data_IF_228199873641
#
_entry.id   IF_228199873641
#
_cell.length_a   1.000
_cell.length_b   1.000
_cell.length_c   1.000
_cell.angle_alpha   90.00
_cell.angle_beta   90.00
_cell.angle_gamma   90.00
#
_symmetry.space_group_name_H-M   'P 1'
#
loop_
_entity.id
_entity.type
_entity.pdbx_description
1 polymer ?
#
# COMPACT_ATOMS: atom_id res chain seq x y z
N UNK A 1 84.57 -43.11 -9.14
CA UNK A 1 83.10 -42.12 -8.12
C UNK A 1 82.37 -40.96 -9.53
N UNK A 2 83.19 -40.00 -9.96
CA UNK A 2 82.68 -39.02 -10.97
C UNK A 2 81.52 -39.80 -12.13
N UNK A 3 82.22 -41.11 -12.80
CA UNK A 3 81.07 -41.88 -13.64
C UNK A 3 79.05 -41.83 -12.87
N UNK A 4 79.25 -42.21 -11.41
CA UNK A 4 78.07 -43.08 -10.59
C UNK A 4 77.85 -41.51 -10.27
N UNK A 5 78.70 -40.66 -9.86
CA UNK A 5 77.80 -39.06 -9.64
C UNK A 5 77.04 -38.51 -10.98
N UNK A 6 77.80 -38.77 -12.38
CA UNK A 6 76.68 -38.44 -13.22
C UNK A 6 75.76 -39.09 -13.65
N UNK A 7 76.03 -40.57 -13.16
CA UNK A 7 74.93 -40.91 -13.86
C UNK A 7 73.28 -40.67 -12.21
N UNK A 8 73.39 -40.86 -11.40
CA UNK A 8 72.88 -40.50 -10.30
C UNK A 8 72.42 -38.97 -10.67
N UNK A 9 73.05 -37.90 -11.28
CA UNK A 9 72.66 -36.45 -11.76
C UNK A 9 71.67 -36.87 -12.80
N UNK A 10 71.60 -37.53 -13.83
CA UNK A 10 71.26 -38.04 -14.83
C UNK A 10 69.55 -37.90 -14.65
N UNK A 11 69.18 -39.48 -13.85
CA UNK A 11 68.28 -40.42 -12.85
C UNK A 11 67.54 -38.84 -12.18
N UNK A 12 68.17 -38.38 -11.50
CA UNK A 12 67.14 -36.86 -10.70
C UNK A 12 66.94 -35.98 -11.95
N UNK A 13 67.71 -35.58 -12.78
CA UNK A 13 66.70 -34.66 -14.04
C UNK A 13 65.75 -35.23 -14.68
N UNK A 14 65.89 -36.71 -14.78
CA UNK A 14 64.99 -37.64 -15.65
C UNK A 14 63.57 -37.81 -15.03
N UNK A 15 63.79 -37.88 -13.61
CA UNK A 15 62.50 -38.17 -12.29
C UNK A 15 61.58 -36.51 -12.30
N UNK A 16 62.24 -35.76 -12.69
CA UNK A 16 62.49 -34.03 -12.14
C UNK A 16 61.68 -33.79 -13.70
N UNK A 17 61.74 -34.36 -14.44
CA UNK A 17 61.49 -33.79 -16.30
C UNK A 17 59.69 -34.14 -16.24
N UNK A 18 59.73 -35.34 -15.86
CA UNK A 18 58.44 -36.72 -15.89
C UNK A 18 57.58 -35.89 -14.74
N UNK A 19 57.98 -35.75 -13.80
CA UNK A 19 57.14 -34.68 -12.48
C UNK A 19 56.54 -33.58 -12.95
N UNK A 20 57.08 -33.21 -13.38
CA UNK A 20 56.95 -31.25 -13.78
C UNK A 20 56.31 -30.84 -15.08
N UNK A 21 56.75 -31.60 -16.03
CA UNK A 21 56.56 -31.44 -17.37
C UNK A 21 55.37 -32.90 -18.03
N UNK A 22 55.22 -33.78 -16.99
CA UNK A 22 54.23 -35.05 -17.47
C UNK A 22 54.87 -35.45 -18.60
N UNK A 23 56.04 -35.88 -19.34
CA UNK A 23 57.03 -36.25 -20.17
C UNK A 23 58.71 -37.09 -20.25
N UNK A 24 58.28 -37.82 -21.26
CA UNK A 24 59.92 -38.60 -21.69
C UNK A 24 61.21 -37.49 -21.57
N UNK A 25 62.46 -37.61 -21.05
CA UNK A 25 62.93 -37.14 -21.24
C UNK A 25 63.56 -36.42 -22.84
N UNK A 26 63.75 -38.05 -23.33
CA UNK A 26 64.04 -38.04 -24.62
C UNK A 26 63.07 -37.12 -25.31
N UNK A 27 61.10 -36.71 -25.13
CA UNK A 27 60.83 -36.39 -25.97
C UNK A 27 60.90 -34.77 -25.74
N UNK A 28 61.15 -34.52 -24.31
CA UNK A 28 61.46 -33.35 -24.06
C UNK A 28 62.52 -32.58 -24.60
N UNK A 29 63.73 -33.57 -25.23
CA UNK A 29 65.28 -32.58 -25.58
C UNK A 29 64.67 -32.64 -27.23
N UNK A 30 64.02 -33.85 -27.75
CA UNK A 30 63.18 -33.72 -29.10
C UNK A 30 62.55 -32.50 -29.66
N UNK A 31 62.09 -32.36 -28.38
CA UNK A 31 60.64 -30.74 -28.87
C UNK A 31 60.76 -29.92 -28.64
N UNK A 32 61.75 -30.08 -27.48
CA UNK A 32 61.72 -28.57 -27.02
C UNK A 32 63.68 -28.17 -26.29
N UNK A 33 64.72 -28.87 -27.12
CA UNK A 33 65.84 -28.66 -27.19
C UNK A 33 66.50 -27.40 -27.32
N UNK A 34 67.67 -27.37 -27.60
CA UNK A 34 68.08 -26.35 -27.72
C UNK A 34 68.35 -25.55 -29.46
N UNK A 35 68.58 -26.80 -30.10
CA UNK A 35 68.56 -27.12 -31.37
C UNK A 35 67.51 -26.75 -31.98
N UNK A 36 65.90 -27.09 -31.43
CA UNK A 36 64.99 -26.75 -31.80
C UNK A 36 64.15 -25.37 -31.97
N UNK A 37 64.21 -24.85 -33.05
CA UNK A 37 63.83 -24.11 -33.62
C UNK A 37 62.42 -23.61 -32.67
N UNK A 38 62.58 -22.15 -31.97
CA UNK A 38 61.25 -22.10 -31.16
C UNK A 38 60.14 -21.27 -32.38
N UNK A 39 59.26 -21.37 -31.87
CA UNK A 39 57.80 -20.69 -32.84
C UNK A 39 57.74 -19.19 -32.78
N UNK A 40 58.13 -18.14 -33.64
CA UNK A 40 57.35 -17.02 -33.39
C UNK A 40 56.83 -16.40 -32.39
N UNK A 41 57.83 -15.45 -31.74
CA UNK A 41 56.88 -14.48 -30.45
C UNK A 41 55.20 -14.61 -31.08
N UNK A 42 54.45 -14.29 -29.72
CA UNK A 42 52.99 -13.93 -29.74
C UNK A 42 52.83 -12.35 -30.47
N UNK A 43 54.00 -11.83 -30.26
CA UNK A 43 53.61 -10.47 -30.41
C UNK A 43 53.70 -10.38 -32.05
N UNK A 44 55.42 -11.14 -32.73
CA UNK A 44 55.35 -10.93 -34.08
C UNK A 44 54.06 -11.86 -34.54
N UNK A 45 53.71 -12.81 -34.41
CA UNK A 45 51.98 -13.31 -34.49
C UNK A 45 50.77 -12.71 -34.46
N UNK A 46 50.68 -12.14 -33.79
CA UNK A 46 49.74 -10.65 -33.66
C UNK A 46 49.63 -9.97 -34.78
N UNK A 47 51.11 -9.47 -35.12
CA UNK A 47 51.09 -8.41 -36.16
C UNK A 47 51.07 -9.12 -37.29
N UNK A 48 51.55 -10.18 -37.17
CA UNK A 48 50.95 -10.75 -38.69
C UNK A 48 49.72 -10.75 -39.09
N UNK A 49 48.99 -11.69 -37.96
CA UNK A 49 47.22 -11.56 -38.12
C UNK A 49 46.80 -10.03 -38.50
N UNK A 50 47.14 -9.03 -37.39
CA UNK A 50 46.43 -7.78 -37.62
C UNK A 50 46.67 -7.67 -39.08
N UNK A 51 47.96 -7.82 -39.83
CA UNK A 51 48.56 -7.12 -41.00
C UNK A 51 47.54 -7.75 -41.84
N UNK A 52 47.07 -9.10 -41.95
CA UNK A 52 46.69 -10.05 -42.60
C UNK A 52 44.98 -9.83 -43.19
N UNK A 53 44.54 -9.20 -41.60
CA UNK A 53 42.89 -8.99 -41.32
C UNK A 53 42.55 -7.43 -42.38
N UNK A 54 44.01 -6.69 -41.94
CA UNK A 54 44.18 -5.57 -43.39
C UNK A 54 44.21 -5.46 -44.79
N UNK A 55 44.54 -7.21 -45.10
CA UNK A 55 44.47 -7.21 -46.41
C UNK A 55 45.75 -7.13 -47.21
N UNK A 56 46.97 -6.70 -46.40
CA UNK A 56 48.36 -6.74 -46.65
C UNK A 56 48.67 -7.81 -47.23
N UNK A 57 49.82 -7.90 -48.03
CA UNK A 57 50.30 -9.18 -48.22
C UNK A 57 51.50 -9.56 -47.37
N UNK A 58 51.63 -9.79 -46.55
CA UNK A 58 52.09 -10.36 -45.44
C UNK A 58 52.67 -12.00 -45.41
N UNK A 59 54.01 -12.24 -45.11
CA UNK A 59 54.55 -13.78 -45.02
C UNK A 59 54.30 -13.87 -43.44
N UNK A 60 54.02 -15.10 -43.12
CA UNK A 60 54.17 -15.58 -41.95
C UNK A 60 55.77 -15.91 -41.11
N UNK A 61 56.08 -15.32 -40.25
CA UNK A 61 56.91 -14.77 -39.00
C UNK A 61 57.83 -16.47 -39.20
N UNK A 62 59.00 -15.67 -39.35
CA UNK A 62 59.81 -17.46 -39.27
C UNK A 62 60.56 -17.76 -37.57
N UNK A 63 60.82 -19.37 -37.86
CA UNK A 63 61.33 -19.67 -36.25
C UNK A 63 62.45 -19.06 -36.11
N UNK A 64 62.42 -19.16 -34.80
CA UNK A 64 63.82 -18.13 -34.56
C UNK A 64 64.88 -19.39 -33.63
N UNK A 65 65.82 -19.16 -33.81
CA UNK A 65 67.14 -19.71 -32.90
C UNK A 65 66.34 -19.87 -31.25
N UNK A 66 66.96 -20.85 -30.49
CA UNK A 66 66.96 -21.07 -29.35
C UNK A 66 68.30 -19.42 -28.67
N UNK A 67 67.53 -18.91 -28.02
CA UNK A 67 68.62 -17.93 -26.96
C UNK A 67 68.23 -17.97 -25.56
N UNK A 68 69.17 -18.90 -24.91
CA UNK A 68 69.04 -19.13 -23.18
C UNK A 68 68.75 -17.90 -22.42
N UNK A 69 69.38 -16.63 -22.60
CA UNK A 69 69.27 -15.58 -21.77
C UNK A 69 68.27 -15.06 -21.91
N UNK A 70 67.18 -14.69 -23.31
CA UNK A 70 66.22 -14.34 -23.57
C UNK A 70 65.09 -15.22 -22.86
N UNK A 71 65.21 -16.53 -23.31
CA UNK A 71 64.30 -17.60 -22.64
C UNK A 71 64.36 -17.65 -21.05
N UNK A 72 65.28 -17.64 -19.98
CA UNK A 72 65.15 -17.29 -18.74
C UNK A 72 64.41 -16.51 -18.27
N UNK A 73 64.92 -14.90 -19.13
CA UNK A 73 64.76 -14.08 -18.71
C UNK A 73 62.78 -14.32 -18.99
N UNK A 74 62.09 -14.81 -20.08
CA UNK A 74 60.72 -14.36 -20.11
C UNK A 74 60.05 -15.83 -19.39
N UNK A 75 61.08 -17.42 -19.00
CA UNK A 75 60.38 -18.06 -18.58
C UNK A 75 60.43 -17.13 -16.51
N UNK A 76 61.24 -16.45 -16.44
CA UNK A 76 60.89 -15.55 -15.22
C UNK A 76 59.86 -14.43 -15.12
N UNK A 77 59.47 -14.31 -16.14
CA UNK A 77 58.21 -13.18 -16.10
C UNK A 77 57.16 -13.90 -15.92
N UNK A 78 56.71 -15.09 -17.20
CA UNK A 78 55.57 -15.78 -16.91
C UNK A 78 55.67 -16.58 -15.49
N UNK A 79 56.50 -17.14 -14.84
CA UNK A 79 56.20 -17.14 -13.71
C UNK A 79 56.10 -16.44 -12.25
N UNK A 80 56.63 -15.34 -12.38
CA UNK A 80 56.20 -14.11 -11.78
C UNK A 80 54.98 -13.78 -11.88
N UNK A 81 54.43 -13.79 -13.11
CA UNK A 81 53.16 -13.48 -13.69
C UNK A 81 51.92 -14.47 -12.86
N UNK A 82 52.31 -15.60 -13.24
CA UNK A 82 51.71 -16.77 -12.30
C UNK A 82 51.53 -16.74 -10.61
N UNK A 83 52.50 -15.98 -10.30
CA UNK A 83 52.50 -15.96 -8.85
C UNK A 83 51.49 -15.06 -8.25
N UNK A 84 51.49 -14.00 -9.67
CA UNK A 84 50.82 -12.67 -9.07
C UNK A 84 49.22 -13.32 -9.23
N UNK A 85 48.67 -14.21 -9.94
CA UNK A 85 47.52 -14.22 -9.82
C UNK A 85 47.03 -15.12 -8.74
N UNK A 86 48.05 -16.14 -7.91
CA UNK A 86 47.52 -16.23 -6.55
C UNK A 86 47.06 -17.56 -6.49
N UNK A 87 46.41 -18.07 -5.36
CA UNK A 87 45.26 -19.75 -5.29
C UNK A 87 44.14 -19.19 -6.44
N UNK A 88 44.22 -20.24 -7.35
CA UNK A 88 42.80 -20.31 -7.53
C UNK A 88 41.36 -20.97 -7.02
N UNK A 89 40.37 -20.25 -6.53
CA UNK A 89 39.24 -20.86 -5.89
C UNK A 89 38.62 -22.17 -6.79
N UNK A 90 39.23 -23.15 -6.15
CA UNK A 90 38.19 -24.38 -6.68
C UNK A 90 36.42 -24.47 -6.52
N UNK A 91 36.11 -23.54 -5.92
CA UNK A 91 35.09 -23.62 -5.64
C UNK A 91 34.34 -22.39 -6.13
N UNK A 92 34.85 -21.71 -7.05
CA UNK A 92 34.48 -20.14 -7.28
C UNK A 92 33.16 -20.41 -8.42
N UNK A 93 32.98 -21.60 -9.26
CA UNK A 93 32.22 -21.75 -9.91
C UNK A 93 31.04 -22.19 -9.67
N UNK A 94 30.56 -23.01 -9.02
CA UNK A 94 29.75 -23.30 -7.75
C UNK A 94 29.07 -22.22 -6.47
N UNK A 95 30.26 -21.26 -6.10
CA UNK A 95 30.20 -20.53 -5.57
C UNK A 95 29.48 -19.11 -6.37
N UNK A 96 30.00 -19.03 -7.64
CA UNK A 96 29.12 -18.39 -8.49
C UNK A 96 27.68 -18.39 -9.20
N UNK A 97 27.31 -19.92 -9.72
CA UNK A 97 26.18 -20.53 -10.08
C UNK A 97 24.92 -20.18 -8.45
N UNK A 98 25.26 -20.32 -7.60
CA UNK A 98 24.78 -20.71 -6.27
C UNK A 98 23.96 -18.72 -6.04
N UNK A 99 25.20 -18.03 -6.16
CA UNK A 99 25.38 -16.41 -6.60
C UNK A 99 24.54 -15.94 -7.64
N UNK A 100 24.32 -16.24 -8.51
CA UNK A 100 23.46 -16.14 -9.88
C UNK A 100 21.84 -16.43 -9.20
N UNK A 101 22.04 -17.60 -9.20
CA UNK A 101 20.66 -18.20 -8.64
C UNK A 101 19.92 -17.38 -7.71
N UNK A 102 20.80 -16.86 -6.23
CA UNK A 102 19.67 -16.15 -5.27
C UNK A 102 19.80 -14.67 -5.82
N UNK A 103 20.69 -14.03 -6.63
CA UNK A 103 20.69 -12.87 -7.33
C UNK A 103 19.44 -12.77 -8.33
N UNK A 104 18.71 -13.48 -9.00
CA UNK A 104 17.72 -14.34 -9.56
C UNK A 104 16.68 -14.14 -8.86
N UNK A 105 16.60 -14.76 -8.19
CA UNK A 105 15.86 -14.71 -7.12
C UNK A 105 14.96 -13.67 -6.13
N UNK A 106 16.15 -12.84 -5.88
CA UNK A 106 15.83 -11.65 -5.19
C UNK A 106 15.50 -10.46 -5.81
N UNK A 107 15.97 -10.61 -7.48
CA UNK A 107 15.88 -9.42 -8.39
C UNK A 107 14.18 -9.94 -9.04
N UNK A 108 13.59 -11.04 -9.07
CA UNK A 108 12.12 -11.18 -8.86
C UNK A 108 11.32 -10.41 -8.04
N UNK A 109 11.44 -10.75 -7.14
CA UNK A 109 11.10 -10.78 -5.61
C UNK A 109 10.90 -9.13 -5.75
N UNK A 110 11.78 -8.23 -5.88
CA UNK A 110 12.08 -7.24 -5.98
C UNK A 110 11.45 -6.25 -6.96
N UNK A 111 11.20 -7.05 -8.28
CA UNK A 111 10.26 -6.23 -9.15
C UNK A 111 8.72 -6.67 -9.09
N UNK A 112 8.78 -7.93 -8.12
CA UNK A 112 7.09 -7.93 -7.86
C UNK A 112 6.69 -6.83 -6.52
N UNK A 113 7.29 -6.97 -5.39
CA UNK A 113 6.90 -5.61 -4.53
C UNK A 113 6.87 -4.47 -5.07
N UNK A 114 7.56 -4.00 -6.55
CA UNK A 114 7.68 -3.02 -7.31
C UNK A 114 6.13 -2.73 -8.06
N UNK A 115 5.81 -3.66 -8.14
CA UNK A 115 4.48 -3.55 -8.88
C UNK A 115 3.75 -3.86 -8.28
N UNK A 116 3.76 -4.47 -7.23
CA UNK A 116 2.58 -4.63 -5.76
C UNK A 116 2.26 -2.85 -5.79
N UNK A 117 3.50 -2.03 -5.36
CA UNK A 117 3.34 -1.03 -4.67
C UNK A 117 2.62 0.03 -6.13
N UNK A 118 3.19 -0.28 -6.96
CA UNK A 118 2.42 0.57 -7.97
C UNK A 118 1.00 0.08 -7.83
N UNK A 119 0.10 -0.89 -7.79
CA UNK A 119 -0.97 -1.06 -8.56
C UNK A 119 -1.22 -0.86 -6.79
N UNK A 120 -1.38 -0.97 -5.95
CA UNK A 120 -1.92 -0.48 -4.54
C UNK A 120 -1.54 1.08 -4.80
N UNK A 121 -0.87 2.04 -5.39
CA UNK A 121 -0.96 3.37 -5.38
C UNK A 121 -2.17 3.60 -6.52
N UNK A 122 -2.25 2.87 -7.47
CA UNK A 122 -3.20 3.40 -8.76
C UNK A 122 -4.50 3.29 -7.75
N UNK A 123 -4.91 2.10 -7.10
CA UNK A 123 -6.50 1.93 -6.37
C UNK A 123 -6.83 3.18 -5.17
N UNK A 124 -5.24 3.49 -4.92
CA UNK A 124 -5.16 4.87 -3.98
C UNK A 124 -6.05 5.90 -4.46
N UNK A 125 -5.16 5.85 -5.54
CA UNK A 125 -6.12 7.19 -6.41
C UNK A 125 -7.28 6.76 -7.01
N UNK A 126 -7.55 5.90 -7.16
CA UNK A 126 -8.98 5.76 -7.79
C UNK A 126 -9.80 5.88 -7.11
N UNK A 127 -9.67 5.41 -5.57
CA UNK A 127 -10.69 5.44 -4.75
C UNK A 127 -10.27 7.15 -3.99
N UNK A 128 -9.38 7.66 -3.96
CA UNK A 128 -9.60 9.31 -3.32
C UNK A 128 -10.13 10.06 -4.69
N UNK A 129 -10.00 9.58 -5.75
CA UNK A 129 -11.00 10.34 -7.10
C UNK A 129 -12.62 10.06 -6.65
N UNK A 130 -12.74 8.68 -6.29
CA UNK A 130 -14.43 8.43 -5.90
C UNK A 130 -14.46 9.32 -4.81
N UNK A 131 -13.92 8.98 -3.67
CA UNK A 131 -14.10 9.93 -2.39
C UNK A 131 -14.45 11.55 -2.69
N UNK A 132 -13.69 12.22 -3.55
CA UNK A 132 -13.51 13.79 -4.34
C UNK A 132 -15.09 13.64 -4.72
N UNK A 133 -15.48 12.96 -5.62
CA UNK A 133 -16.74 13.00 -6.15
C UNK A 133 -17.97 12.78 -5.15
N UNK A 134 -17.90 11.78 -4.18
CA UNK A 134 -19.14 11.69 -3.39
C UNK A 134 -19.34 12.66 -2.47
N UNK A 135 -18.00 13.16 -1.91
CA UNK A 135 -18.18 14.43 -1.00
C UNK A 135 -18.29 15.64 -1.51
N UNK A 136 -18.02 16.04 -2.92
CA UNK A 136 -18.35 17.23 -3.60
C UNK A 136 -19.84 17.28 -3.64
N UNK A 137 -20.73 16.35 -4.06
CA UNK A 137 -21.82 16.03 -4.35
C UNK A 137 -22.78 16.31 -3.04
N UNK A 138 -22.05 15.31 -2.27
CA UNK A 138 -23.00 15.30 -0.99
C UNK A 138 -23.21 16.55 -0.04
N UNK A 139 -21.68 17.38 -0.06
CA UNK A 139 -21.57 18.97 0.31
C UNK A 139 -22.26 20.08 -0.41
N UNK A 140 -22.24 19.68 -1.66
CA UNK A 140 -23.65 20.59 -2.25
C UNK A 140 -25.13 20.23 -2.01
N UNK A 141 -25.77 18.91 -1.79
CA UNK A 141 -26.65 18.62 -1.57
C UNK A 141 -26.83 19.10 -0.19
N UNK A 142 -26.31 19.01 0.77
CA UNK A 142 -26.56 19.25 2.00
C UNK A 142 -26.55 21.04 1.93
N UNK A 143 -25.57 21.75 1.52
CA UNK A 143 -25.24 23.13 1.28
C UNK A 143 -26.97 23.79 1.37
N UNK A 144 -27.69 22.97 -0.14
CA UNK A 144 -28.67 23.60 -0.22
C UNK A 144 -29.79 23.55 0.37
N UNK A 145 -29.81 22.33 1.04
CA UNK A 145 -30.90 21.75 2.07
C UNK A 145 -30.74 22.82 3.34
N UNK A 146 -29.70 22.65 3.94
CA UNK A 146 -29.04 23.36 5.10
C UNK A 146 -29.54 24.88 5.32
N UNK A 147 -29.44 25.67 3.56
CA UNK A 147 -30.08 27.33 3.81
C UNK A 147 -31.93 27.25 4.01
N UNK A 148 -32.32 26.26 3.26
CA UNK A 148 -33.75 25.90 3.37
C UNK A 148 -33.97 25.42 4.74
N UNK A 149 -33.39 24.82 5.33
CA UNK A 149 -33.72 24.25 7.24
C UNK A 149 -34.02 25.16 7.83
N UNK A 150 -32.51 26.06 7.70
CA UNK A 150 -32.62 27.31 8.81
C UNK A 150 -33.10 27.74 8.14
N UNK A 151 -33.74 28.71 7.36
CA UNK A 151 -34.93 29.55 7.37
C UNK A 151 -36.45 29.20 7.56
N UNK A 152 -36.15 28.19 7.68
CA UNK A 152 -37.64 27.80 7.93
C UNK A 152 -37.51 27.49 9.21
N UNK A 153 -36.61 27.13 10.35
CA UNK A 153 -36.03 27.16 11.95
C UNK A 153 -36.03 28.23 11.90
N UNK A 154 -35.06 29.42 11.46
CA UNK A 154 -35.14 30.73 11.77
C UNK A 154 -35.61 31.34 10.55
N UNK A 155 -37.16 32.37 10.58
CA UNK A 155 -37.55 33.19 10.15
C UNK A 155 -36.64 34.42 9.96
N UNK A 156 -36.26 34.72 8.67
CA UNK A 156 -35.67 36.11 8.49
C UNK A 156 -34.12 35.81 8.87
N UNK A 157 -33.92 34.41 9.09
CA UNK A 157 -31.94 34.10 9.40
C UNK A 157 -31.50 33.72 8.21
N UNK A 158 -30.18 33.40 8.21
CA UNK A 158 -29.34 32.96 7.16
C UNK A 158 -28.39 32.22 7.59
N UNK A 159 -28.13 30.72 7.29
CA UNK A 159 -26.99 29.88 7.10
C UNK A 159 -26.68 29.23 6.17
N UNK A 160 -25.09 29.17 6.60
CA UNK A 160 -24.38 29.11 5.17
C UNK A 160 -23.10 27.94 5.40
N UNK A 161 -22.90 26.82 5.08
CA UNK A 161 -21.81 26.18 5.15
C UNK A 161 -20.48 26.46 4.19
N UNK A 162 -19.37 26.55 4.90
CA UNK A 162 -18.02 27.12 4.74
C UNK A 162 -17.16 26.21 4.61
N UNK A 163 -15.87 25.61 3.46
CA UNK A 163 -15.14 24.66 3.65
C UNK A 163 -14.13 25.67 3.72
N UNK A 164 -13.05 25.25 5.15
CA UNK A 164 -11.93 25.77 5.62
C UNK A 164 -10.84 25.94 4.62
N UNK A 165 -10.80 24.76 3.58
CA UNK A 165 -9.72 25.00 2.59
C UNK A 165 -10.22 24.32 0.89
N UNK A 166 -11.09 25.26 0.71
CA UNK A 166 -12.08 25.26 -0.54
C UNK A 166 -11.05 24.37 -1.79
N UNK A 167 -9.57 24.57 -1.67
CA UNK A 167 -9.17 23.93 -2.82
C UNK A 167 -8.44 22.03 -2.80
N UNK A 168 -8.75 21.80 -1.34
CA UNK A 168 -8.56 20.44 -1.07
C UNK A 168 -9.37 19.65 -0.05
N UNK A 169 -10.40 19.36 -0.98
CA UNK A 169 -11.83 18.43 -0.71
C UNK A 169 -11.23 17.48 0.08
N UNK A 170 -9.66 16.59 0.30
CA UNK A 170 -9.82 15.29 0.71
C UNK A 170 -9.52 15.69 3.07
N UNK A 171 -9.04 17.09 2.79
CA UNK A 171 -8.52 17.29 3.51
C UNK A 171 -9.32 18.99 4.52
N UNK A 172 -10.03 19.42 3.73
CA UNK A 172 -10.99 20.67 3.87
C UNK A 172 -12.08 20.17 5.18
N UNK A 173 -11.82 21.18 6.29
CA UNK A 173 -12.92 20.89 7.35
C UNK A 173 -14.11 21.65 6.81
N UNK A 174 -15.34 21.22 7.55
CA UNK A 174 -16.95 22.45 7.32
C UNK A 174 -16.87 22.87 8.31
N UNK A 175 -17.39 24.56 8.16
CA UNK A 175 -18.03 25.37 9.05
C UNK A 175 -19.05 25.38 8.56
N UNK A 176 -20.09 25.89 9.48
CA UNK A 176 -21.25 26.18 9.67
C UNK A 176 -21.08 27.66 9.97
N UNK A 177 -21.68 28.43 9.44
CA UNK A 177 -22.19 29.66 10.00
C UNK A 177 -23.65 30.18 9.83
N UNK A 178 -24.16 30.66 10.65
CA UNK A 178 -25.27 31.16 11.13
C UNK A 178 -25.61 32.84 11.70
N UNK A 179 -26.57 32.99 10.94
CA UNK A 179 -27.27 34.60 10.96
C UNK A 179 -28.82 34.62 11.22
N UNK A 180 -28.41 34.44 12.59
CA UNK A 180 -30.04 34.64 13.40
C UNK A 180 -30.81 36.00 13.14
N UNK A 181 -32.32 36.41 13.22
CA UNK A 181 -32.73 37.61 12.91
C UNK A 181 -32.18 38.39 13.45
N UNK A 182 -31.96 39.70 12.72
CA UNK A 182 -31.41 40.82 13.52
C UNK A 182 -29.90 40.70 13.91
N UNK A 183 -29.34 39.95 13.43
CA UNK A 183 -27.69 39.81 14.54
C UNK A 183 -26.86 39.57 13.23
N UNK A 184 -25.21 39.92 13.19
CA UNK A 184 -24.43 39.96 12.14
C UNK A 184 -24.17 38.19 12.38
N UNK A 185 -23.41 37.82 10.87
CA UNK A 185 -23.11 36.46 10.97
C UNK A 185 -21.85 35.77 12.17
N UNK A 186 -21.99 34.97 12.69
CA UNK A 186 -21.22 34.12 13.81
C UNK A 186 -21.49 32.57 12.99
N UNK A 187 -19.58 31.91 13.10
CA UNK A 187 -20.02 31.05 13.67
C UNK A 187 -20.18 30.04 14.64
N UNK A 188 -20.53 28.73 14.56
CA UNK A 188 -21.10 28.02 15.31
C UNK A 188 -20.74 27.50 17.13
N UNK A 189 -19.50 28.38 17.19
CA UNK A 189 -18.94 28.29 18.15
C UNK A 189 -19.63 29.82 18.99
N UNK A 190 -19.77 30.81 18.74
CA UNK A 190 -19.84 31.97 19.23
C UNK A 190 -21.79 32.35 19.05
N UNK A 191 -21.93 31.25 19.35
CA UNK A 191 -23.78 31.19 19.32
C UNK A 191 -24.08 31.48 20.70
N UNK A 192 -25.50 31.52 21.36
CA UNK A 192 -25.91 31.18 22.39
C UNK A 192 -26.01 30.00 22.77
N UNK A 193 -26.64 29.14 23.70
CA UNK A 193 -26.66 27.93 23.89
C UNK A 193 -28.19 27.10 23.14
N UNK A 194 -28.70 27.82 23.31
CA UNK A 194 -29.70 27.95 22.84
C UNK A 194 -29.92 27.65 21.18
N UNK A 195 -29.42 29.05 20.37
CA UNK A 195 -29.12 29.31 19.10
C UNK A 195 -28.13 28.45 18.40
N UNK A 196 -27.21 27.10 19.51
CA UNK A 196 -26.10 26.87 18.65
C UNK A 196 -26.98 25.20 18.64
N UNK A 197 -27.55 24.87 19.99
CA UNK A 197 -28.43 23.39 19.91
C UNK A 197 -29.35 23.68 18.81
N UNK A 198 -30.41 24.46 18.00
CA UNK A 198 -31.28 24.56 16.76
C UNK A 198 -30.41 24.53 15.89
N UNK A 199 -29.17 25.61 16.01
CA UNK A 199 -27.97 25.09 14.67
C UNK A 199 -27.54 23.75 14.28
N UNK A 200 -27.75 23.16 14.92
CA UNK A 200 -27.10 21.82 14.79
C UNK A 200 -28.08 20.58 14.89
N UNK A 201 -29.28 21.11 15.47
CA UNK A 201 -30.16 20.14 14.84
C UNK A 201 -30.45 20.16 13.49
N UNK A 202 -30.39 21.49 12.86
CA UNK A 202 -30.70 22.15 11.46
C UNK A 202 -29.85 21.64 10.60
N UNK A 203 -28.43 21.41 11.01
CA UNK A 203 -27.62 20.72 9.83
C UNK A 203 -27.68 18.89 9.70
N UNK A 204 -28.17 18.54 11.22
CA UNK A 204 -28.60 17.02 11.50
C UNK A 204 -29.95 16.77 10.14
N UNK A 205 -30.81 17.89 10.65
CA UNK A 205 -31.93 17.74 9.18
C UNK A 205 -31.82 17.75 7.73
N UNK A 206 -30.70 18.73 7.82
CA UNK A 206 -30.37 19.02 6.42
C UNK A 206 -29.21 17.64 6.17
N UNK A 207 -28.64 16.98 6.61
CA UNK A 207 -27.84 16.13 6.29
C UNK A 207 -29.23 14.62 6.07
N UNK A 208 -29.94 14.63 6.41
CA UNK A 208 -31.39 13.53 6.60
C UNK A 208 -31.88 14.11 5.38
N UNK A 209 -32.25 15.11 5.33
CA UNK A 209 -33.04 15.73 3.94
C UNK A 209 -32.18 15.53 2.12
N UNK A 210 -30.45 15.73 2.60
CA UNK A 210 -29.84 15.61 1.48
C UNK A 210 -29.56 14.12 1.06
N UNK A 211 -29.62 13.15 1.95
CA UNK A 211 -29.44 11.67 2.12
C UNK A 211 -30.49 10.74 3.07
N UNK A 212 -31.65 10.70 2.71
CA UNK A 212 -32.55 9.99 3.38
C UNK A 212 -32.21 8.49 3.68
N UNK A 213 -32.51 8.36 5.21
CA UNK A 213 -32.47 6.68 5.41
C UNK A 213 -33.71 5.97 5.50
N UNK A 214 -33.59 4.41 5.37
CA UNK A 214 -35.01 4.22 5.74
C UNK A 214 -35.56 4.61 7.10
N UNK A 215 -35.09 4.27 8.13
CA UNK A 215 -35.38 5.12 9.24
C UNK A 215 -34.32 5.98 10.30
N UNK A 216 -34.91 6.45 11.15
CA UNK A 216 -34.07 7.47 12.24
C UNK A 216 -34.45 7.04 13.40
N UNK A 217 -33.25 7.17 14.28
CA UNK A 217 -33.68 6.92 15.68
C UNK A 217 -33.53 8.60 16.63
N UNK A 218 -34.12 9.33 17.40
CA UNK A 218 -33.54 10.23 17.64
C UNK A 218 -34.09 10.33 19.51
N UNK A 219 -33.58 10.16 20.49
CA UNK A 219 -32.93 10.16 21.57
C UNK A 219 -33.23 11.40 22.26
N UNK A 220 -34.44 11.78 22.51
CA UNK A 220 -34.36 13.45 23.58
C UNK A 220 -33.50 14.85 22.81
N UNK A 221 -33.48 14.74 21.29
CA UNK A 221 -33.26 15.61 20.74
C UNK A 221 -33.56 17.09 20.55
N UNK A 222 -34.67 17.14 21.34
CA UNK A 222 -35.60 18.46 21.59
C UNK A 222 -35.60 18.80 23.36
N UNK A 223 -34.83 18.51 23.99
CA UNK A 223 -34.75 18.32 25.38
C UNK A 223 -34.00 20.04 25.65
N UNK A 224 -33.37 21.09 24.73
CA UNK A 224 -32.81 21.82 25.27
C UNK A 224 -33.30 23.12 24.54
N UNK A 225 -35.05 22.46 23.88
CA UNK A 225 -35.67 23.77 23.10
C UNK A 225 -36.81 24.55 23.42
N UNK A 226 -36.78 25.52 23.33
CA UNK A 226 -37.98 26.77 24.09
C UNK A 226 -39.44 25.81 22.89
N UNK A 227 -40.63 25.88 23.42
CA UNK A 227 -41.84 25.69 23.06
C UNK A 227 -41.92 26.19 21.32
N UNK A 228 -41.36 27.27 21.09
CA UNK A 228 -41.15 27.71 19.71
C UNK A 228 -40.72 26.95 18.68
N UNK A 229 -39.66 26.76 19.11
CA UNK A 229 -38.91 26.21 18.46
C UNK A 229 -39.02 24.39 18.33
N UNK A 230 -39.57 24.07 19.22
CA UNK A 230 -39.89 22.46 19.84
C UNK A 230 -41.27 22.65 18.43
N UNK A 231 -41.87 23.21 18.05
CA UNK A 231 -43.16 23.37 17.17
C UNK A 231 -42.70 23.32 15.82
N UNK A 232 -41.08 24.04 15.96
CA UNK A 232 -40.66 24.33 14.12
C UNK A 232 -39.98 22.87 13.59
N UNK A 233 -39.52 22.55 14.71
CA UNK A 233 -38.86 20.94 14.83
C UNK A 233 -39.68 19.86 14.43
N UNK A 234 -40.85 19.62 15.32
CA UNK A 234 -41.97 18.93 14.74
C UNK A 234 -42.41 18.74 13.51
N UNK A 235 -42.37 20.38 12.79
CA UNK A 235 -42.95 20.49 11.76
C UNK A 235 -41.80 19.55 10.46
N UNK A 236 -40.71 19.80 10.99
CA UNK A 236 -39.37 19.25 9.60
C UNK A 236 -39.70 17.76 10.38
N UNK A 237 -40.12 16.95 11.24
CA UNK A 237 -40.32 15.62 11.62
C UNK A 237 -41.67 15.09 10.67
N UNK A 238 -42.51 15.87 10.95
CA UNK A 238 -43.59 15.91 9.65
C UNK A 238 -43.38 15.56 8.42
N UNK A 239 -42.51 16.39 7.47
CA UNK A 239 -42.06 16.15 6.53
C UNK A 239 -40.95 15.09 6.12
N UNK A 240 -39.91 14.80 7.20
CA UNK A 240 -38.98 13.93 7.08
C UNK A 240 -39.70 12.56 6.87
N UNK A 241 -40.70 12.52 7.99
CA UNK A 241 -41.52 11.21 7.47
C UNK A 241 -42.55 10.97 6.63
N UNK A 242 -42.82 11.80 5.21
CA UNK A 242 -43.06 11.66 4.13
C UNK A 242 -42.21 10.60 3.38
N UNK A 243 -40.72 10.20 4.03
CA UNK A 243 -39.89 9.66 3.01
C UNK A 243 -39.44 8.25 4.09
N UNK A 244 -39.55 8.53 5.07
CA UNK A 244 -38.29 7.64 6.37
C UNK A 244 -39.21 7.17 7.50
N UNK A 245 -38.45 6.65 8.06
CA UNK A 245 -39.55 5.88 9.58
C UNK A 245 -38.91 6.59 10.56
N UNK A 246 -39.65 7.16 11.57
CA UNK A 246 -38.95 8.06 12.79
C UNK A 246 -39.65 7.14 14.02
N UNK A 247 -38.04 7.16 14.46
CA UNK A 247 -38.40 6.55 16.04
C UNK A 247 -37.71 7.82 16.71
N UNK A 248 -38.92 8.00 17.65
CA UNK A 248 -38.27 9.36 18.33
C UNK A 248 -38.32 9.28 20.05
N UNK A 249 -37.48 9.01 20.88
CA UNK A 249 -37.88 8.89 22.48
C UNK A 249 -37.92 10.15 22.44
N UNK A 250 -38.64 10.48 23.55
CA UNK A 250 -38.95 11.79 24.38
C UNK A 250 -39.88 11.72 25.16
N UNK A 251 -40.08 12.59 26.05
CA UNK A 251 -40.83 13.32 27.16
C UNK A 251 -41.68 14.58 26.73
N UNK A 252 -41.66 15.33 25.79
CA UNK A 252 -42.11 16.29 25.26
C UNK A 252 -43.67 16.12 24.53
N UNK A 253 -44.51 16.51 25.54
CA UNK A 253 -46.11 16.44 24.85
C UNK A 253 -46.18 17.03 23.98
N UNK A 254 -46.01 18.09 23.17
CA UNK A 254 -46.13 18.21 21.69
C UNK A 254 -45.03 17.32 20.93
N UNK A 255 -44.13 16.75 21.04
CA UNK A 255 -44.07 15.72 19.82
C UNK A 255 -44.40 14.53 19.78
N UNK A 256 -45.45 14.14 21.30
CA UNK A 256 -45.61 12.73 21.28
C UNK A 256 -47.15 13.04 20.96
N UNK A 257 -48.07 13.98 20.68
CA UNK A 257 -49.75 14.47 20.19
C UNK A 257 -49.06 14.15 18.84
N UNK A 258 -47.93 14.09 18.00
CA UNK A 258 -47.75 14.11 16.14
C UNK A 258 -47.05 12.48 15.94
N UNK A 259 -46.76 11.90 16.40
CA UNK A 259 -46.94 10.49 16.11
C UNK A 259 -47.86 9.29 16.01
N UNK A 260 -47.68 9.15 15.38
CA UNK A 260 -49.04 7.38 14.68
C UNK A 260 -48.99 6.84 15.84
N UNK A 261 -47.63 6.48 16.52
CA UNK A 261 -47.98 5.23 17.46
C UNK A 261 -46.97 5.92 18.90
N UNK A 262 -47.36 5.62 19.79
CA UNK A 262 -46.81 5.59 21.27
C UNK A 262 -46.58 4.56 21.94
N UNK A 263 -44.71 4.32 21.95
CA UNK A 263 -44.97 3.50 22.96
C UNK A 263 -44.04 3.64 24.56
N UNK A 264 -44.97 3.26 25.36
CA UNK A 264 -44.59 3.84 26.75
C UNK A 264 -43.68 2.30 27.27
N UNK A 265 -43.13 3.00 28.32
CA UNK A 265 -42.00 2.06 28.81
C UNK A 265 -42.25 2.21 30.01
N UNK A 266 -42.49 1.08 30.75
CA UNK A 266 -42.88 1.27 32.83
C UNK A 266 -42.00 -0.18 33.34
N UNK A 267 -41.93 0.49 34.32
CA UNK A 267 -40.77 -0.76 34.96
C UNK A 267 -41.66 -1.12 36.39
N UNK A 268 -42.52 -2.01 36.53
CA UNK A 268 -43.30 -2.93 37.54
C UNK A 268 -42.00 -2.51 38.63
N UNK A 269 -42.44 -2.68 39.90
CA UNK A 269 -41.98 -2.80 40.80
C UNK A 269 -41.30 -4.09 41.57
N UNK A 270 -41.11 -5.58 40.78
CA UNK A 270 -40.18 -6.30 40.04
C UNK A 270 -38.98 -6.45 39.77
N UNK A 271 -38.45 -4.80 38.93
CA UNK A 271 -37.42 -4.64 38.11
C UNK A 271 -38.01 -4.88 36.99
N UNK A 272 -38.85 -5.38 36.28
CA UNK A 272 -39.19 -5.92 34.91
C UNK A 272 -39.42 -4.64 34.19
N UNK A 273 -38.84 -4.31 32.97
CA UNK A 273 -39.35 -3.09 32.38
C UNK A 273 -40.51 -3.90 30.79
N UNK A 274 -41.49 -3.47 31.06
CA UNK A 274 -42.49 -3.91 30.18
C UNK A 274 -42.95 -2.78 29.38
N UNK A 275 -43.61 -2.90 27.99
CA UNK A 275 -43.64 -2.03 27.25
C UNK A 275 -44.81 -2.41 26.59
N UNK A 276 -45.78 -1.07 26.91
CA UNK A 276 -46.99 -1.06 26.47
C UNK A 276 -47.14 0.27 25.33
N UNK A 277 -48.02 0.17 24.20
CA UNK A 277 -48.05 0.22 22.78
C UNK A 277 -49.44 1.15 22.64
N UNK A 278 -49.88 2.17 22.06
CA UNK A 278 -50.71 2.91 21.47
C UNK A 278 -50.65 3.47 20.86
N UNK A 279 -51.86 2.93 19.61
CA UNK A 279 -51.42 3.70 17.89
C UNK A 279 -52.54 4.87 18.24
N UNK A 280 -51.94 5.81 17.63
CA UNK A 280 -52.85 7.30 17.83
C UNK A 280 -53.51 7.99 16.36
N UNK A 281 -52.99 7.35 15.21
CA UNK A 281 -53.51 7.54 13.81
C UNK A 281 -53.87 6.29 13.05
N UNK A 282 -54.97 5.71 12.83
CA UNK A 282 -55.52 4.90 12.42
C UNK A 282 -54.50 4.05 10.59
N UNK A 283 -53.99 3.43 11.29
CA UNK A 283 -53.38 1.77 10.19
C UNK A 283 -53.56 0.99 10.58
N UNK A 284 -54.60 0.08 11.23
CA UNK A 284 -54.62 -1.22 12.10
C UNK A 284 -53.45 -2.46 11.53
N UNK A 285 -52.44 -1.87 11.88
CA UNK A 285 -51.12 -3.14 12.00
C UNK A 285 -51.58 -3.94 12.70
N UNK A 286 -51.73 -5.36 12.51
CA UNK A 286 -52.00 -6.20 13.90
C UNK A 286 -50.87 -6.59 14.79
N UNK A 287 -51.13 -6.51 16.27
CA UNK A 287 -50.08 -6.68 16.98
C UNK A 287 -49.94 -8.09 16.87
N UNK A 288 -48.80 -8.24 16.59
CA UNK A 288 -47.98 -9.45 16.67
C UNK A 288 -47.82 -9.88 18.26
N UNK A 289 -48.98 -11.14 18.56
CA UNK A 289 -48.95 -11.39 20.06
C UNK A 289 -47.46 -11.40 20.48
N UNK A 290 -47.04 -11.14 21.60
CA UNK A 290 -45.99 -11.88 22.55
C UNK A 290 -45.87 -13.17 21.94
N UNK A 291 -44.48 -14.00 21.72
CA UNK A 291 -44.38 -15.16 21.76
C UNK A 291 -44.34 -15.61 22.71
N UNK A 292 -45.02 -16.48 23.32
CA UNK A 292 -45.75 -17.41 24.92
C UNK A 292 -44.44 -18.29 24.05
N UNK A 293 -43.55 -18.03 25.48
CA UNK A 293 -41.93 -18.57 25.70
C UNK A 293 -42.40 -19.85 26.10
N UNK A 294 -41.96 -20.79 24.89
CA UNK A 294 -42.40 -22.49 24.89
C UNK A 294 -41.85 -22.96 26.01
N UNK A 295 -42.49 -23.15 27.07
CA UNK A 295 -41.90 -24.23 28.68
C UNK A 295 -41.49 -25.40 27.19
N UNK A 296 -40.03 -25.89 27.88
CA UNK A 296 -39.38 -26.79 27.30
C UNK A 296 -40.33 -28.02 27.68
N UNK A 297 -40.42 -29.08 27.04
CA UNK A 297 -40.79 -30.39 27.30
C UNK A 297 -40.19 -30.95 28.26
N UNK A 298 -40.53 -32.10 28.89
CA UNK A 298 -38.96 -32.73 29.73
C UNK A 298 -38.72 -33.70 29.53
N UNK A 299 -37.69 -34.14 29.17
CA UNK A 299 -36.68 -35.25 28.36
C UNK A 299 -37.12 -36.31 29.04
N UNK A 300 -38.05 -37.39 28.00
CA UNK A 300 -38.02 -39.29 28.11
C UNK A 300 -36.82 -39.46 27.90
N UNK A 301 -36.39 -40.60 28.57
CA UNK A 301 -35.35 -41.48 28.36
C UNK A 301 -35.20 -42.18 27.39
#
# INVERSE_FOLDING_TARGET
>A
VARAQATLRIEQLEEQVLEQFAMAPDDLVAEYGPDVPMPPSALEMAEYEAAKARGDQVVAPAPMPFDRATQESRAKKAQKDLNTLGRVNPLALEEFAALEERYTFLSAQLEDVKAARKDLMSVVEEVDARILQVFTEAYADVEREFAQVFSTLFPGGEGRLILTEPGDMLTTGVEVEARPPGKKVKRLSLLSGGEKSLTAVAMLVAIFRARPSPFYVMDEVEAALDDTNLRRLISLFEQLRERSQLIVITHQKPTMQVADALYGVSMRGDGITTVISQRLRGVDVPVAATPELATPEPATD
#
